data_IF_903919393790
#
_entry.id   IF_903919393790
#
_cell.length_a   1.000
_cell.length_b   1.000
_cell.length_c   1.000
_cell.angle_alpha   90.00
_cell.angle_beta   90.00
_cell.angle_gamma   90.00
#
_symmetry.space_group_name_H-M   'P 1'
#
loop_
_entity.id
_entity.type
_entity.pdbx_description
1 polymer ?
#
# COMPACT_ATOMS: atom_id res chain seq x y z
N UNK A 1 -7.88 5.74 10.69
CA UNK A 1 -7.26 4.26 10.07
C UNK A 1 -6.99 3.63 10.80
N UNK A 2 -7.24 2.25 11.13
CA UNK A 2 -7.25 1.36 12.06
C UNK A 2 -5.76 0.98 12.05
N UNK A 3 -4.77 1.07 11.07
CA UNK A 3 -3.43 0.59 10.88
C UNK A 3 -2.64 1.70 11.97
N UNK A 4 -2.53 2.77 12.31
CA UNK A 4 -1.67 3.50 12.89
C UNK A 4 -2.23 3.19 14.46
N UNK A 5 -3.28 2.32 14.91
CA UNK A 5 -4.06 1.88 15.99
C UNK A 5 -3.21 0.52 16.45
N UNK A 6 -3.29 -0.06 15.45
CA UNK A 6 -3.07 -1.35 16.02
C UNK A 6 -1.75 -1.89 15.80
N UNK A 7 -0.73 -0.92 14.32
CA UNK A 7 0.25 -0.67 14.41
C UNK A 7 1.23 0.38 14.58
N UNK A 8 1.15 0.71 15.61
CA UNK A 8 1.57 1.88 16.19
C UNK A 8 2.88 2.38 15.79
N UNK A 9 4.06 1.48 15.57
CA UNK A 9 5.36 1.60 14.88
C UNK A 9 5.48 1.53 13.74
N UNK A 10 4.39 1.84 12.73
CA UNK A 10 4.00 2.06 11.48
C UNK A 10 4.57 3.93 11.28
N UNK A 11 4.25 4.46 12.24
CA UNK A 11 4.30 5.98 12.85
C UNK A 11 5.93 6.20 12.61
N UNK A 12 6.86 5.62 12.96
CA UNK A 12 8.15 5.82 13.07
C UNK A 12 8.64 5.61 12.29
N UNK A 13 8.49 4.86 10.51
CA UNK A 13 8.63 4.43 9.85
C UNK A 13 8.35 5.30 8.72
N UNK A 14 6.95 6.34 8.58
CA UNK A 14 6.21 7.10 8.14
C UNK A 14 7.25 8.44 8.71
N UNK A 15 8.09 8.48 7.89
CA UNK A 15 9.12 9.71 8.79
C UNK A 15 8.17 11.30 9.21
N UNK A 16 7.05 11.25 8.19
CA UNK A 16 6.45 12.87 8.54
C UNK A 16 5.56 12.74 9.66
N UNK A 17 5.35 11.68 10.28
CA UNK A 17 4.66 10.75 11.31
C UNK A 17 4.89 10.82 12.32
N UNK A 18 6.44 10.55 12.62
CA UNK A 18 6.97 10.23 13.66
C UNK A 18 6.62 10.91 14.98
N UNK A 19 6.60 10.31 16.12
CA UNK A 19 5.78 11.36 17.60
C UNK A 19 4.89 11.76 17.32
N UNK A 20 3.80 11.29 16.52
CA UNK A 20 2.36 12.16 16.08
C UNK A 20 1.50 11.27 16.65
N UNK A 21 0.19 11.78 17.91
CA UNK A 21 -1.11 11.37 18.01
C UNK A 21 -1.65 10.80 17.07
N UNK A 22 -2.03 9.71 16.96
CA UNK A 22 -3.32 9.02 16.29
C UNK A 22 -4.44 10.06 16.02
N UNK A 23 -4.59 10.94 16.77
CA UNK A 23 -5.93 11.87 17.12
C UNK A 23 -5.66 12.96 15.80
N UNK A 24 -4.01 13.45 15.79
CA UNK A 24 -3.67 14.21 15.07
C UNK A 24 -3.22 14.05 13.85
N UNK A 25 -2.93 12.29 13.63
CA UNK A 25 -2.95 11.98 12.42
C UNK A 25 -4.15 11.48 11.54
N UNK A 26 -5.11 11.87 12.02
CA UNK A 26 -6.28 11.97 10.92
C UNK A 26 -6.70 13.11 10.31
N UNK A 27 -5.85 14.37 10.85
CA UNK A 27 -6.01 15.81 10.19
C UNK A 27 -4.89 16.33 9.73
N UNK A 28 -3.98 14.97 9.22
CA UNK A 28 -2.45 15.71 8.66
C UNK A 28 -2.90 15.60 7.24
N UNK A 29 -2.69 16.64 6.05
CA UNK A 29 -2.39 16.86 5.25
C UNK A 29 -1.66 16.01 4.63
N UNK A 30 -0.64 15.42 4.90
CA UNK A 30 0.35 14.32 4.44
C UNK A 30 0.18 13.25 4.34
N UNK A 31 -0.41 12.80 5.68
CA UNK A 31 -2.06 11.55 5.29
C UNK A 31 -2.61 11.38 4.13
N UNK A 32 -3.50 12.36 3.86
CA UNK A 32 -4.50 13.05 3.29
C UNK A 32 -3.89 12.62 1.86
N UNK A 33 -2.63 13.28 1.63
CA UNK A 33 -2.24 13.03 0.38
C UNK A 33 -1.93 12.02 0.07
N UNK A 34 -0.91 11.02 0.69
CA UNK A 34 -0.04 10.21 0.78
C UNK A 34 -1.40 8.66 0.36
N UNK A 35 -3.01 9.05 1.57
CA UNK A 35 -4.10 7.98 1.21
C UNK A 35 -5.37 8.60 -0.63
N UNK A 36 -4.98 9.76 -0.95
CA UNK A 36 -5.21 9.86 -2.06
C UNK A 36 -3.96 9.62 -3.59
N UNK A 37 -2.89 9.36 -3.68
CA UNK A 37 -2.18 8.39 -3.99
C UNK A 37 -2.21 7.18 -4.43
N UNK A 38 -2.73 6.66 -3.10
CA UNK A 38 -2.77 4.77 -2.94
C UNK A 38 -4.04 5.12 -3.38
N UNK A 39 -4.91 5.76 -3.49
CA UNK A 39 -6.45 5.56 -4.29
C UNK A 39 -5.95 5.65 -5.71
N UNK A 40 -5.42 6.90 -6.55
CA UNK A 40 -5.07 6.85 -7.46
C UNK A 40 -4.13 5.79 -8.15
N UNK A 41 -2.99 5.17 -7.38
CA UNK A 41 -2.33 3.99 -7.33
C UNK A 41 -3.41 2.69 -7.84
N UNK A 42 -4.38 2.65 -7.04
CA UNK A 42 -5.19 1.26 -6.97
C UNK A 42 -6.26 1.93 -8.20
N UNK A 43 -6.44 2.78 -8.85
CA UNK A 43 -7.16 3.34 -9.78
C UNK A 43 -6.27 2.55 -11.06
N UNK A 44 -5.01 3.18 -11.15
CA UNK A 44 -4.22 2.60 -12.29
C UNK A 44 -4.29 1.37 -12.30
N UNK A 45 -4.31 0.72 -10.87
CA UNK A 45 -3.73 -1.38 -11.23
C UNK A 45 -5.17 -1.81 -11.61
N UNK A 46 -6.37 -1.07 -11.44
CA UNK A 46 -7.68 -1.60 -12.03
C UNK A 46 -7.86 -1.14 -13.25
N UNK A 47 -7.19 -0.42 -14.04
CA UNK A 47 -7.45 0.21 -15.12
C UNK A 47 -6.29 -0.62 -16.09
N UNK A 48 -5.36 -1.69 -15.65
CA UNK A 48 -4.52 -2.41 -16.50
C UNK A 48 -4.74 -3.72 -16.05
N UNK A 49 -6.08 -4.42 -15.73
CA UNK A 49 -5.99 -5.97 -15.09
C UNK A 49 -5.58 -7.04 -16.46
N UNK A 50 -6.18 -6.23 -17.47
CA UNK A 50 -6.07 -7.35 -18.76
C UNK A 50 -4.14 -6.55 -19.24
N UNK A 51 -3.60 -5.99 -18.80
CA UNK A 51 -2.07 -5.31 -19.40
C UNK A 51 -0.90 -5.86 -18.38
N UNK A 52 -0.65 -7.02 -18.06
CA UNK A 52 -0.34 -7.60 -17.48
C UNK A 52 1.21 -7.23 -17.01
N UNK A 53 2.39 -7.22 -18.37
CA UNK A 53 3.57 -6.34 -18.21
C UNK A 53 3.51 -5.02 -17.84
N UNK A 54 2.49 -4.33 -18.19
CA UNK A 54 2.39 -3.04 -17.91
C UNK A 54 1.76 -2.75 -16.26
N UNK A 55 0.82 -3.56 -15.92
CA UNK A 55 0.83 -3.63 -14.72
C UNK A 55 2.02 -3.97 -13.40
N UNK A 56 2.96 -5.15 -14.17
CA UNK A 56 4.07 -5.50 -13.14
C UNK A 56 4.90 -4.52 -13.40
N UNK A 57 5.49 -3.76 -14.64
CA UNK A 57 6.44 -3.02 -14.50
C UNK A 57 5.83 -1.51 -13.57
N UNK A 58 4.97 -1.35 -13.12
CA UNK A 58 3.95 -0.27 -12.64
C UNK A 58 4.56 -0.78 -11.17
N UNK A 59 4.43 -1.70 -10.95
CA UNK A 59 3.86 -2.18 -9.70
C UNK A 59 5.90 -1.87 -9.05
N UNK A 60 6.82 -2.81 -10.05
CA UNK A 60 8.28 -3.04 -9.71
C UNK A 60 8.36 -1.58 -9.31
N UNK A 61 8.48 -0.37 -10.04
CA UNK A 61 9.09 0.87 -10.33
C UNK A 61 8.04 1.47 -8.81
N UNK A 62 7.19 0.77 -8.22
CA UNK A 62 6.64 1.80 -7.54
C UNK A 62 7.31 0.99 -5.64
N UNK A 63 7.17 -0.59 -6.20
CA UNK A 63 8.20 -1.30 -4.89
C UNK A 63 9.61 -0.66 -4.87
N UNK A 64 10.29 -0.43 -5.92
CA UNK A 64 11.68 0.51 -5.91
C UNK A 64 12.00 1.29 -5.48
N UNK A 65 10.85 2.69 -5.64
CA UNK A 65 10.36 3.17 -5.00
C UNK A 65 10.24 4.00 -3.43
N UNK A 66 9.33 2.72 -2.65
CA UNK A 66 9.24 1.90 -1.42
C UNK A 66 10.47 1.96 -0.37
N UNK A 67 11.19 0.81 -1.42
CA UNK A 67 12.91 0.65 -0.69
C UNK A 67 13.31 1.94 -0.30
N UNK A 68 13.61 2.89 -1.46
CA UNK A 68 14.54 4.55 -1.13
C UNK A 68 13.55 5.04 -0.17
N UNK A 69 12.32 4.95 0.19
CA UNK A 69 11.72 5.59 1.39
C UNK A 69 11.89 5.12 2.43
N UNK A 70 12.60 4.12 2.92
CA UNK A 70 13.15 3.21 3.77
C UNK A 70 11.58 1.97 4.61
N UNK A 71 10.60 1.79 3.21
CA UNK A 71 9.54 0.98 4.03
C UNK A 71 9.64 -0.13 4.15
N UNK A 72 9.08 -0.77 5.45
CA UNK A 72 9.47 -2.02 5.71
C UNK A 72 8.92 -2.94 5.21
N UNK A 73 9.17 -4.29 4.57
CA UNK A 73 8.10 -5.13 3.61
C UNK A 73 6.74 -5.63 4.51
N UNK A 74 7.21 -6.05 5.56
CA UNK A 74 5.70 -5.66 7.05
C UNK A 74 4.69 -5.44 6.74
N UNK A 75 4.72 -4.57 6.46
CA UNK A 75 3.75 -3.18 6.48
C UNK A 75 3.23 -3.02 4.77
N UNK A 76 3.87 -3.90 3.87
CA UNK A 76 3.19 -3.53 2.70
C UNK A 76 1.83 -4.42 2.77
N UNK A 77 2.12 -5.84 3.36
CA UNK A 77 1.13 -6.85 3.65
C UNK A 77 -0.23 -5.96 4.06
N UNK A 78 -0.35 -5.19 5.05
CA UNK A 78 -1.53 -4.62 5.72
C UNK A 78 -1.85 -3.12 5.05
N UNK A 79 -1.73 -2.84 4.09
CA UNK A 79 -2.50 -2.10 3.17
C UNK A 79 -3.78 -3.02 2.67
N UNK A 80 -3.52 -3.95 1.68
CA UNK A 80 -4.33 -4.89 1.64
C UNK A 80 -6.39 -4.93 2.51
N UNK A 81 -5.98 -5.91 3.83
CA UNK A 81 -6.71 -5.49 4.92
C UNK A 81 -7.19 -4.19 5.12
N UNK A 82 -6.21 -3.43 4.92
CA UNK A 82 -7.20 -1.98 5.89
C UNK A 82 -7.64 -1.06 4.31
N UNK A 83 -7.13 -1.17 3.27
CA UNK A 83 -8.30 -1.05 2.09
C UNK A 83 -9.51 -1.59 2.02
N UNK A 84 -9.91 -2.81 1.92
CA UNK A 84 -11.11 -3.79 1.93
C UNK A 84 -11.38 -3.69 2.96
N UNK A 85 -11.17 -3.01 3.86
CA UNK A 85 -12.18 -2.50 5.54
C UNK A 85 -12.76 -1.11 5.36
N UNK A 86 -12.00 -0.42 4.61
CA UNK A 86 -12.32 1.15 4.34
C UNK A 86 -13.32 0.94 3.50
N UNK A 87 -13.40 0.36 2.22
CA UNK A 87 -13.86 0.41 0.68
C UNK A 87 -15.48 0.19 1.60
N UNK A 88 -15.75 -1.08 2.48
CA UNK A 88 -16.41 -2.38 2.11
C UNK A 88 -17.90 -1.12 3.02
N UNK A 89 -18.29 -0.11 3.93
CA UNK A 89 -19.15 0.67 4.21
C UNK A 89 -19.65 1.52 3.22
N UNK A 90 -18.63 1.82 2.27
CA UNK A 90 -19.13 2.28 1.46
C UNK A 90 -20.16 2.16 0.09
N UNK A 91 -19.89 0.86 0.08
CA UNK A 91 -20.15 -0.39 -1.18
C UNK A 91 -21.17 -0.67 -0.91
N UNK A 92 -21.92 -0.94 0.56
CA UNK A 92 -22.93 -1.36 1.09
C UNK A 92 -24.19 -2.09 -0.03
N UNK A 93 -24.27 -1.51 -0.61
CA UNK A 93 -25.41 -2.12 -1.77
C UNK A 93 -24.74 -3.30 -2.72
N UNK A 94 -24.00 -3.11 -3.02
CA UNK A 94 -23.20 -3.94 -4.09
C UNK A 94 -22.11 -5.09 -3.39
N UNK A 95 -22.09 -4.69 -2.32
CA UNK A 95 -20.74 -5.26 -1.13
C UNK A 95 -21.37 -7.16 -1.39
N UNK A 96 -20.21 -7.78 -1.55
CA UNK A 96 -20.76 -9.31 -1.77
C UNK A 96 -19.40 -9.85 -1.48
N UNK A 97 -19.57 -11.26 -1.28
CA UNK A 97 -18.10 -12.25 -0.83
C UNK A 97 -17.04 -11.87 -1.97
N UNK A 98 -17.66 -12.35 -3.12
CA UNK A 98 -17.05 -12.09 -4.47
C UNK A 98 -16.26 -10.70 -4.71
N UNK A 99 -17.01 -10.03 -4.50
CA UNK A 99 -16.13 -8.47 -4.25
C UNK A 99 -15.14 -8.26 -3.31
N UNK A 100 -15.55 -8.39 -1.82
CA UNK A 100 -14.27 -8.90 -1.13
C UNK A 100 -12.82 -9.44 -1.59
N UNK A 101 -13.77 -10.65 -1.96
CA UNK A 101 -12.44 -11.30 -2.71
C UNK A 101 -11.57 -11.11 -3.91
N UNK A 102 -12.45 -10.46 -4.70
CA UNK A 102 -11.60 -9.67 -5.60
C UNK A 102 -10.77 -9.05 -5.08
N UNK A 103 -11.28 -7.88 -4.53
CA UNK A 103 -10.00 -6.72 -3.80
C UNK A 103 -9.30 -7.60 -2.96
N UNK A 104 -9.38 -8.60 -2.32
CA UNK A 104 -8.50 -9.08 -1.63
C UNK A 104 -7.04 -9.61 -2.45
N UNK A 105 -8.09 -10.53 -3.44
CA UNK A 105 -6.37 -10.74 -4.54
C UNK A 105 -6.07 -9.90 -5.17
N UNK A 106 -6.29 -8.64 -5.32
CA UNK A 106 -5.82 -7.54 -5.95
C UNK A 106 -4.65 -7.15 -5.54
N UNK A 107 -4.93 -7.04 -4.29
CA UNK A 107 -4.13 -6.29 -3.18
C UNK A 107 -3.12 -7.58 -2.74
N UNK A 108 -3.74 -8.82 -3.01
CA UNK A 108 -2.48 -9.72 -2.82
C UNK A 108 -1.55 -9.76 -3.81
N UNK A 109 -2.04 -9.24 -5.12
CA UNK A 109 -0.91 -9.60 -5.84
C UNK A 109 0.12 -8.01 -6.17
N UNK A 110 -0.85 -7.01 -5.64
CA UNK A 110 0.00 -6.02 -5.65
C UNK A 110 1.02 -5.75 -4.62
N UNK A 111 0.65 -6.47 -3.39
CA UNK A 111 1.64 -6.56 -2.04
C UNK A 111 2.94 -7.43 -2.65
N UNK A 112 2.65 -8.86 -3.25
CA UNK A 112 3.67 -9.39 -3.65
C UNK A 112 4.05 -8.68 -4.44
N UNK A 113 4.11 -8.62 -5.39
CA UNK A 113 4.95 -7.67 -6.49
C UNK A 113 5.94 -6.63 -6.50
N UNK A 114 5.31 -5.85 -4.95
CA UNK A 114 6.14 -4.55 -4.21
C UNK A 114 7.13 -4.82 -3.67
N UNK A 115 6.98 -6.35 -2.70
CA UNK A 115 7.81 -6.56 -1.98
C UNK A 115 9.16 -7.59 -2.62
N UNK A 116 8.86 -8.03 -3.99
CA UNK A 116 9.86 -8.79 -4.47
C UNK A 116 10.61 -7.74 -5.19
N UNK A 117 10.27 -6.43 -5.83
CA UNK A 117 10.99 -5.24 -6.14
C UNK A 117 11.61 -4.43 -4.88
N UNK A 118 10.89 -4.61 -3.55
CA UNK A 118 11.95 -4.08 -2.55
C UNK A 118 13.29 -5.06 -2.32
N UNK A 119 12.97 -6.27 -2.40
CA UNK A 119 13.90 -7.78 -2.24
C UNK A 119 14.79 -7.38 -3.42
N UNK A 120 14.58 -7.18 -4.63
CA UNK A 120 15.28 -6.91 -5.61
C UNK A 120 16.08 -5.94 -5.38
N UNK A 121 15.97 -4.49 -5.34
CA UNK A 121 16.55 -3.19 -5.38
C UNK A 121 17.48 -3.11 -3.82
N UNK A 122 16.99 -3.95 -2.59
CA UNK A 122 17.73 -4.66 -1.49
C UNK A 122 19.12 -5.11 -1.93
N UNK A 123 19.20 -6.17 -2.45
CA UNK A 123 19.92 -7.15 -2.96
C UNK A 123 21.26 -6.42 -3.87
N UNK A 124 20.40 -5.22 -5.10
CA UNK A 124 21.27 -4.36 -6.15
C UNK A 124 21.91 -3.76 -5.01
N UNK A 125 21.77 -2.74 -4.19
CA UNK A 125 22.48 -1.93 -3.37
C UNK A 125 23.39 -2.63 -2.40
N UNK A 126 23.51 -3.82 -2.43
CA UNK A 126 23.96 -4.39 -0.99
C UNK A 126 25.45 -5.17 -2.42
N UNK A 127 24.93 -5.69 -3.52
CA UNK A 127 25.97 -5.65 -4.75
C UNK A 127 26.53 -4.91 -5.18
N UNK A 128 26.13 -3.92 -5.26
CA UNK A 128 26.82 -2.18 -5.83
C UNK A 128 28.08 -1.81 -4.63
N UNK A 129 28.22 -2.53 -3.50
CA UNK A 129 29.17 -2.33 -2.15
C UNK A 129 29.98 -3.41 -2.59
#
# INVERSE_FOLDING_TARGET
MELFETHPDVKDVFMPFNGMKTSELQHSKQLQAHALRVMGFVQKCVARLDEKEKLDKLLEELGKAHFYYGAPKKYIDQVGPQFVKAIEPSLKDIWSSDLKESWTQLFSYISFQMRNALTAAEKAKRGSK
#
